data_IF_937664031223
#
_entry.id   IF_937664031223
#
_cell.length_a   1.000
_cell.length_b   1.000
_cell.length_c   1.000
_cell.angle_alpha   90.00
_cell.angle_beta   90.00
_cell.angle_gamma   90.00
#
_symmetry.space_group_name_H-M   'P 1'
#
loop_
_entity.id
_entity.type
_entity.pdbx_description
1 polymer ?
#
# COMPACT_ATOMS: atom_id res chain seq x y z
N UNK A 1 21.54 23.03 48.59
CA UNK A 1 22.28 21.89 48.02
C UNK A 1 21.13 20.86 48.11
N UNK A 2 19.86 21.18 47.29
CA UNK A 2 18.86 19.70 47.21
C UNK A 2 18.69 19.37 45.96
N UNK A 3 18.86 18.78 45.26
CA UNK A 3 19.12 17.89 44.46
C UNK A 3 17.73 17.49 44.25
N UNK A 4 15.93 18.22 43.50
CA UNK A 4 15.85 17.68 42.74
C UNK A 4 15.72 16.02 41.89
N UNK A 5 16.05 15.05 42.13
CA UNK A 5 15.92 13.57 41.21
C UNK A 5 14.43 13.64 40.72
N UNK A 6 14.67 14.35 39.25
CA UNK A 6 13.18 13.90 38.55
C UNK A 6 13.08 12.18 38.18
N UNK A 7 12.36 11.62 38.92
CA UNK A 7 11.65 10.40 38.66
C UNK A 7 11.16 10.60 37.52
N UNK A 8 11.51 9.45 36.52
CA UNK A 8 11.13 9.35 35.46
C UNK A 8 9.91 8.06 35.69
N UNK A 9 8.97 8.68 35.24
CA UNK A 9 8.00 7.77 35.65
C UNK A 9 7.61 6.69 34.18
N UNK A 10 8.06 5.37 34.67
CA UNK A 10 8.37 4.37 34.13
C UNK A 10 6.74 4.46 33.37
N UNK A 11 6.62 4.38 32.56
CA UNK A 11 4.95 4.26 31.64
C UNK A 11 5.09 2.54 31.61
N UNK A 12 4.85 1.63 32.53
CA UNK A 12 4.61 0.52 32.24
C UNK A 12 3.51 -0.36 31.96
N UNK A 13 2.89 0.42 30.61
CA UNK A 13 1.61 -0.96 30.03
C UNK A 13 2.22 -1.80 28.86
N UNK A 14 1.31 -1.96 28.52
CA UNK A 14 1.25 -3.08 27.39
C UNK A 14 1.16 -2.21 25.95
N UNK A 15 1.87 -2.55 25.35
CA UNK A 15 1.87 -1.74 23.92
C UNK A 15 0.72 -2.07 22.61
N UNK A 16 -0.16 -3.34 22.73
CA UNK A 16 -1.12 -3.70 22.63
C UNK A 16 -1.85 -4.51 23.61
N UNK A 17 -2.95 -4.89 23.13
CA UNK A 17 -3.75 -5.40 24.18
C UNK A 17 -5.00 -6.23 22.87
N UNK A 18 -5.79 -6.89 22.88
CA UNK A 18 -6.55 -8.26 22.76
C UNK A 18 -7.54 -8.41 23.18
N UNK A 19 -8.93 -8.08 23.00
CA UNK A 19 -10.31 -8.18 23.62
C UNK A 19 -10.79 -9.50 23.01
N UNK A 20 -11.67 -9.98 23.24
CA UNK A 20 -12.40 -10.67 22.93
C UNK A 20 -14.25 -10.44 22.89
N UNK A 21 -14.41 -9.97 21.58
CA UNK A 21 -15.88 -9.17 21.53
C UNK A 21 -16.61 -10.49 21.49
N UNK A 22 -17.37 -10.83 22.65
CA UNK A 22 -18.16 -12.14 23.39
C UNK A 22 -19.98 -11.76 23.35
N UNK A 23 -20.10 -10.52 23.02
CA UNK A 23 -21.17 -10.50 22.02
C UNK A 23 -21.52 -10.96 20.82
N UNK A 24 -20.33 -10.79 20.12
CA UNK A 24 -20.18 -10.88 18.78
C UNK A 24 -19.87 -12.31 18.37
N UNK A 25 -19.38 -13.09 19.14
CA UNK A 25 -19.28 -14.54 19.64
C UNK A 25 -20.54 -15.37 19.98
N UNK A 26 -21.36 -14.99 20.68
CA UNK A 26 -22.18 -15.85 21.20
C UNK A 26 -23.40 -15.35 20.04
N UNK A 27 -23.59 -14.10 19.71
CA UNK A 27 -24.10 -13.53 18.50
C UNK A 27 -23.74 -14.88 16.71
N UNK A 28 -22.68 -14.88 16.67
CA UNK A 28 -22.11 -16.06 15.77
C UNK A 28 -22.47 -17.47 16.04
N UNK A 29 -22.33 -18.01 17.18
CA UNK A 29 -22.16 -19.08 17.53
C UNK A 29 -24.01 -19.39 17.25
N UNK A 30 -24.80 -18.62 17.61
CA UNK A 30 -26.31 -18.66 17.99
C UNK A 30 -26.77 -19.05 16.41
N UNK A 31 -26.45 -17.83 15.68
CA UNK A 31 -26.76 -17.89 14.16
C UNK A 31 -25.51 -19.39 13.21
N UNK A 32 -24.53 -19.92 13.96
CA UNK A 32 -24.12 -21.21 13.34
C UNK A 32 -24.79 -22.51 13.64
N UNK A 33 -25.65 -22.76 14.90
CA UNK A 33 -26.30 -23.65 15.55
C UNK A 33 -27.64 -23.40 14.67
N UNK A 34 -28.58 -22.27 14.23
CA UNK A 34 -29.54 -22.37 13.61
C UNK A 34 -29.12 -22.80 12.07
N UNK A 35 -27.84 -22.24 11.18
CA UNK A 35 -27.84 -22.32 9.72
C UNK A 35 -27.60 -24.28 9.98
N UNK A 36 -26.75 -24.76 10.98
CA UNK A 36 -26.77 -26.22 10.80
C UNK A 36 -27.64 -26.96 10.68
N UNK A 37 -28.54 -26.36 11.84
CA UNK A 37 -30.06 -27.07 11.76
C UNK A 37 -31.14 -26.86 10.11
N UNK A 38 -30.63 -25.67 9.89
CA UNK A 38 -31.08 -24.97 8.53
C UNK A 38 -30.36 -26.04 7.58
N UNK A 39 -29.22 -26.58 7.11
CA UNK A 39 -28.47 -27.67 6.51
C UNK A 39 -29.00 -29.34 6.87
N UNK A 40 -28.98 -29.54 8.02
CA UNK A 40 -29.58 -31.11 8.31
C UNK A 40 -30.89 -31.07 7.82
N UNK A 41 -31.99 -30.06 7.53
CA UNK A 41 -33.34 -29.83 7.54
C UNK A 41 -33.08 -30.45 5.79
N UNK A 42 -32.70 -29.49 5.52
CA UNK A 42 -32.07 -30.14 3.82
C UNK A 42 -32.13 -31.20 3.50
N UNK A 43 -30.77 -31.33 4.16
CA UNK A 43 -30.39 -33.09 3.51
C UNK A 43 -31.36 -33.86 4.22
N UNK A 44 -32.12 -33.64 5.17
CA UNK A 44 -32.66 -34.76 5.36
C UNK A 44 -34.01 -34.58 4.23
N UNK A 45 -34.50 -33.71 3.82
CA UNK A 45 -35.94 -33.09 2.88
C UNK A 45 -35.20 -33.83 1.48
N UNK A 46 -33.65 -33.66 0.86
CA UNK A 46 -33.10 -34.51 -0.25
C UNK A 46 -33.44 -36.11 -0.13
N UNK A 47 -32.46 -36.19 1.32
CA UNK A 47 -32.60 -37.85 1.93
C UNK A 47 -34.63 -38.72 1.48
N UNK A 48 -35.56 -37.73 1.78
CA UNK A 48 -36.79 -38.32 1.53
C UNK A 48 -37.28 -38.10 0.31
N UNK A 49 -36.97 -37.06 -0.19
CA UNK A 49 -37.39 -36.88 -2.00
C UNK A 49 -36.49 -38.25 -2.74
N UNK A 50 -35.56 -38.69 -1.99
CA UNK A 50 -34.42 -39.65 -2.90
C UNK A 50 -35.11 -41.14 -2.58
N UNK A 51 -35.43 -41.13 -1.81
CA UNK A 51 -36.67 -42.61 -1.30
C UNK A 51 -37.74 -42.83 -1.56
N UNK A 52 -38.95 -41.32 -1.37
CA UNK A 52 -39.88 -41.50 -1.89
C UNK A 52 -40.50 -41.51 -3.32
N UNK A 53 -39.44 -40.54 -3.91
CA UNK A 53 -40.11 -40.96 -5.77
C UNK A 53 -39.24 -41.69 -6.69
N UNK A 54 -39.92 -42.13 -7.39
CA UNK A 54 -39.26 -43.54 -8.19
C UNK A 54 -39.04 -42.52 -9.52
N UNK A 55 -39.00 -41.53 -10.30
CA UNK A 55 -38.65 -40.97 -11.37
C UNK A 55 -37.81 -40.41 -11.75
N UNK A 56 -36.87 -40.96 -12.83
CA UNK A 56 -35.34 -41.16 -12.90
C UNK A 56 -34.73 -39.64 -13.16
N UNK A 57 -35.86 -38.45 -13.77
CA UNK A 57 -35.28 -37.41 -13.55
C UNK A 57 -35.28 -36.64 -12.57
N UNK A 58 -36.50 -36.97 -11.47
CA UNK A 58 -36.29 -36.29 -10.41
C UNK A 58 -35.01 -36.64 -9.38
N UNK A 59 -35.11 -38.15 -9.79
CA UNK A 59 -33.84 -38.68 -8.73
C UNK A 59 -32.49 -37.77 -9.51
N UNK A 60 -32.23 -37.76 -10.81
CA UNK A 60 -30.70 -37.28 -10.94
C UNK A 60 -30.70 -35.81 -10.42
N UNK A 61 -32.09 -34.86 -11.19
CA UNK A 61 -31.72 -33.45 -10.06
C UNK A 61 -31.79 -33.18 -8.79
N UNK A 62 -32.34 -34.14 -7.93
CA UNK A 62 -32.15 -34.31 -6.70
C UNK A 62 -30.60 -35.07 -5.95
N UNK A 63 -30.01 -35.36 -7.20
CA UNK A 63 -28.82 -35.98 -6.70
C UNK A 63 -27.68 -34.91 -7.13
N UNK A 64 -28.33 -34.08 -7.90
CA UNK A 64 -27.08 -32.74 -8.24
C UNK A 64 -27.42 -31.39 -7.35
N UNK A 65 -28.43 -31.81 -7.11
CA UNK A 65 -29.00 -30.32 -5.68
C UNK A 65 -28.37 -31.08 -4.41
N UNK A 66 -28.47 -32.57 -4.00
CA UNK A 66 -27.47 -32.66 -2.89
C UNK A 66 -26.23 -32.46 -2.82
N UNK A 67 -25.64 -33.01 -3.84
CA UNK A 67 -24.16 -32.47 -4.28
C UNK A 67 -23.82 -31.06 -4.18
N UNK A 68 -24.30 -30.23 -4.94
CA UNK A 68 -24.14 -28.90 -5.10
C UNK A 68 -24.53 -28.18 -3.25
N UNK A 69 -25.57 -28.66 -2.35
CA UNK A 69 -25.69 -28.73 -1.24
C UNK A 69 -24.53 -28.86 0.14
N UNK A 70 -23.80 -30.03 -0.18
CA UNK A 70 -23.11 -30.66 0.43
C UNK A 70 -21.64 -29.76 0.10
N UNK A 71 -21.82 -29.74 -0.87
CA UNK A 71 -20.54 -28.67 -1.29
C UNK A 71 -20.67 -27.08 -0.59
N UNK A 72 -21.44 -26.49 -1.11
CA UNK A 72 -21.92 -25.20 -0.08
C UNK A 72 -22.10 -25.48 1.55
N UNK A 73 -22.19 -26.84 2.08
CA UNK A 73 -22.19 -26.63 3.37
C UNK A 73 -20.57 -26.85 4.18
N UNK A 74 -20.06 -27.69 3.22
CA UNK A 74 -18.65 -27.66 3.45
C UNK A 74 -18.18 -26.40 3.36
N UNK A 75 -18.13 -25.52 2.59
CA UNK A 75 -17.29 -24.39 2.53
C UNK A 75 -18.25 -23.70 3.78
N UNK A 76 -19.27 -23.55 3.64
CA UNK A 76 -19.59 -22.76 4.87
C UNK A 76 -19.01 -23.26 6.55
N UNK A 77 -19.03 -24.40 6.49
CA UNK A 77 -18.53 -25.12 7.93
C UNK A 77 -16.84 -24.87 7.60
N UNK A 78 -16.01 -24.90 7.03
CA UNK A 78 -14.90 -24.12 6.88
C UNK A 78 -15.11 -22.56 6.90
N UNK A 79 -15.71 -21.57 6.70
CA UNK A 79 -15.54 -20.39 7.08
C UNK A 79 -16.05 -19.74 8.31
N UNK A 80 -16.98 -20.90 9.05
CA UNK A 80 -17.19 -20.79 10.24
C UNK A 80 -16.03 -20.98 11.61
N UNK A 81 -15.48 -21.60 11.25
CA UNK A 81 -13.65 -21.62 12.13
C UNK A 81 -12.99 -20.14 12.18
N UNK A 82 -13.26 -19.27 11.45
CA UNK A 82 -13.10 -18.06 11.42
C UNK A 82 -13.50 -16.70 12.19
N UNK A 83 -15.14 -17.71 12.45
CA UNK A 83 -15.99 -16.68 13.04
C UNK A 83 -16.40 -16.90 14.61
N UNK A 84 -16.33 -17.83 15.01
CA UNK A 84 -16.29 -18.85 16.06
C UNK A 84 -15.57 -17.39 17.40
N UNK A 85 -14.42 -17.21 17.15
CA UNK A 85 -13.56 -15.81 18.56
C UNK A 85 -13.24 -15.07 17.67
N UNK A 86 -13.93 -14.12 17.45
CA UNK A 86 -13.29 -12.68 16.76
C UNK A 86 -12.67 -12.36 17.65
N UNK A 87 -11.75 -11.39 17.36
CA UNK A 87 -10.73 -10.98 17.93
C UNK A 87 -10.61 -9.67 18.03
N UNK A 88 -10.58 -8.57 19.02
CA UNK A 88 -10.13 -7.07 18.60
C UNK A 88 -8.74 -6.70 18.85
N UNK A 89 -8.05 -6.18 18.06
CA UNK A 89 -6.59 -5.78 18.71
C UNK A 89 -6.85 -4.11 18.63
N UNK A 90 -6.19 -3.81 20.24
CA UNK A 90 -5.84 -2.67 20.42
C UNK A 90 -4.22 -1.91 20.20
N UNK A 91 -4.01 -1.00 20.00
CA UNK A 91 -2.36 -0.40 19.32
C UNK A 91 -2.33 0.86 20.82
N UNK A 92 -1.44 0.88 21.12
CA UNK A 92 -1.23 2.39 21.65
C UNK A 92 0.26 2.94 21.27
N UNK A 93 0.19 3.42 20.57
CA UNK A 93 1.43 4.10 19.90
C UNK A 93 2.03 5.29 20.74
N UNK A 94 1.18 5.84 21.50
CA UNK A 94 1.56 6.74 22.73
C UNK A 94 2.93 6.39 23.60
N UNK A 95 2.92 4.97 24.29
CA UNK A 95 3.86 4.58 24.95
C UNK A 95 5.42 4.21 24.11
N UNK A 96 4.80 3.94 22.90
CA UNK A 96 6.04 4.24 22.06
C UNK A 96 6.86 5.41 21.52
N UNK A 97 6.74 6.39 21.64
CA UNK A 97 7.51 8.06 21.60
C UNK A 97 8.58 8.16 22.34
N UNK A 98 8.80 7.30 23.63
CA UNK A 98 10.06 7.24 24.52
C UNK A 98 11.31 6.54 23.67
N UNK A 99 10.95 5.75 22.15
CA UNK A 99 11.90 4.76 21.78
C UNK A 99 12.37 5.00 20.85
N UNK A 100 11.91 6.20 19.95
CA UNK A 100 12.13 6.58 18.51
C UNK A 100 13.48 6.44 18.21
N UNK A 101 14.30 6.62 19.23
CA UNK A 101 15.66 6.33 18.91
C UNK A 101 16.09 4.56 18.88
N UNK A 102 15.36 3.78 19.04
CA UNK A 102 15.45 2.52 19.59
C UNK A 102 14.54 1.72 18.13
N UNK A 103 13.50 2.77 17.25
CA UNK A 103 12.64 2.16 16.32
C UNK A 103 13.92 1.18 15.14
N UNK A 104 13.59 -0.53 14.58
CA UNK A 104 14.03 -0.50 13.21
C UNK A 104 14.37 0.06 12.23
N UNK A 105 15.33 0.03 11.35
CA UNK A 105 15.13 -0.02 9.69
C UNK A 105 13.57 -0.22 9.22
N UNK A 106 13.14 0.77 8.26
CA UNK A 106 11.70 0.13 7.74
C UNK A 106 11.89 0.32 6.48
N UNK A 107 11.58 -0.54 5.85
CA UNK A 107 11.55 -0.63 4.30
C UNK A 107 10.13 -0.83 3.05
N UNK A 108 10.04 -0.12 2.38
CA UNK A 108 8.83 -0.30 2.04
C UNK A 108 8.64 0.20 0.61
N UNK A 109 8.26 -1.35 -0.03
CA UNK A 109 7.78 -1.51 -1.25
C UNK A 109 7.01 -1.24 -1.62
N UNK A 110 6.72 -0.50 -3.44
CA UNK A 110 5.57 -0.06 -3.59
C UNK A 110 6.11 -0.24 -5.08
N UNK A 111 4.96 -2.06 -5.80
CA UNK A 111 4.73 -2.11 -7.11
C UNK A 111 4.57 -1.40 -8.10
N UNK A 112 4.47 -0.97 -9.42
CA UNK A 112 4.10 -0.52 -10.48
C UNK A 112 4.47 -1.68 -11.24
N UNK A 113 3.26 -1.51 -12.27
CA UNK A 113 3.42 -2.56 -13.46
C UNK A 113 3.14 -1.93 -15.21
N UNK A 114 2.33 -0.88 -15.32
CA UNK A 114 2.05 0.05 -15.95
C UNK A 114 1.62 1.40 -15.91
N UNK A 115 2.04 2.28 -16.63
CA UNK A 115 2.00 3.80 -16.21
C UNK A 115 0.35 4.04 -17.20
N UNK A 116 -0.32 3.42 -17.73
CA UNK A 116 -1.94 3.69 -18.26
C UNK A 116 -2.57 2.83 -17.32
N UNK A 117 -2.54 1.62 -17.16
CA UNK A 117 -3.17 1.18 -15.84
C UNK A 117 -2.83 1.39 -14.41
N UNK A 118 -1.82 2.06 -14.07
CA UNK A 118 -1.52 2.81 -12.83
C UNK A 118 -0.63 4.40 -13.67
N UNK A 119 -1.68 5.48 -13.13
CA UNK A 119 -1.24 6.14 -13.40
C UNK A 119 -0.36 6.85 -12.91
N UNK A 120 1.09 7.67 -13.44
CA UNK A 120 2.43 8.13 -12.91
C UNK A 120 1.69 9.29 -11.63
N UNK A 121 1.03 9.98 -11.66
CA UNK A 121 0.34 10.86 -10.67
C UNK A 121 -0.27 10.31 -9.42
N UNK A 122 -1.32 9.34 -9.80
CA UNK A 122 -1.07 8.19 -8.39
C UNK A 122 0.13 7.31 -7.67
N UNK A 123 1.11 7.00 -8.72
CA UNK A 123 1.97 6.41 -8.32
C UNK A 123 2.85 7.83 -7.23
N UNK A 124 2.97 8.50 -7.57
CA UNK A 124 3.62 10.13 -6.70
C UNK A 124 2.98 10.27 -5.40
N UNK A 125 1.55 10.06 -5.82
CA UNK A 125 0.64 10.30 -4.69
C UNK A 125 1.02 9.81 -3.61
N UNK A 126 1.25 8.44 -3.88
CA UNK A 126 1.39 6.97 -2.93
C UNK A 126 3.04 7.29 -2.62
N UNK A 127 3.85 7.52 -3.12
CA UNK A 127 5.46 7.83 -2.44
C UNK A 127 5.26 9.06 -1.61
N UNK A 128 4.54 9.99 -1.84
CA UNK A 128 4.59 11.27 -0.91
C UNK A 128 4.11 10.43 0.27
N UNK A 129 2.74 9.88 0.06
CA UNK A 129 2.03 9.38 1.72
C UNK A 129 3.04 8.76 2.76
N UNK A 130 3.64 7.76 1.89
CA UNK A 130 4.80 6.66 2.30
C UNK A 130 6.31 8.11 3.35
N UNK A 131 6.71 8.90 1.86
CA UNK A 131 7.89 9.31 2.58
C UNK A 131 7.64 10.34 3.29
N UNK A 132 6.25 10.95 3.68
CA UNK A 132 5.62 11.64 5.13
C UNK A 132 5.24 10.86 5.99
N UNK A 133 5.95 9.54 5.93
CA UNK A 133 5.68 8.86 7.15
C UNK A 133 6.21 9.58 8.45
N UNK A 134 5.28 9.38 9.68
CA UNK A 134 5.85 9.79 11.12
C UNK A 134 6.42 8.99 11.89
N UNK A 135 8.02 9.06 11.04
CA UNK A 135 9.18 8.27 11.01
C UNK A 135 10.52 8.71 10.82
N UNK A 136 11.39 7.86 11.72
CA UNK A 136 12.37 8.90 11.57
C UNK A 136 12.91 8.39 9.93
N UNK A 137 13.41 9.49 9.98
CA UNK A 137 13.83 9.84 7.96
C UNK A 137 14.93 9.23 7.74
N UNK A 138 15.71 8.88 8.78
CA UNK A 138 17.19 7.82 8.43
C UNK A 138 16.95 6.52 8.70
N UNK A 139 15.69 6.35 8.79
CA UNK A 139 15.30 4.63 8.84
C UNK A 139 14.27 4.15 7.71
N UNK A 140 14.00 5.10 7.58
CA UNK A 140 12.65 4.74 6.24
C UNK A 140 13.33 4.69 5.03
N UNK A 141 13.32 3.80 4.22
CA UNK A 141 13.44 3.56 2.74
C UNK A 141 12.38 3.33 2.07
N UNK A 142 12.46 4.10 1.10
CA UNK A 142 11.45 3.55 -0.19
C UNK A 142 11.98 3.12 -1.31
N UNK A 143 11.36 1.85 -1.70
CA UNK A 143 11.74 0.90 -3.21
C UNK A 143 10.23 1.02 -3.78
N UNK A 144 10.81 2.06 -5.08
CA UNK A 144 9.70 1.58 -6.36
C UNK A 144 9.85 0.51 -7.10
N UNK A 145 9.87 -0.47 -6.98
CA UNK A 145 9.93 -1.38 -8.06
C UNK A 145 8.97 -1.39 -9.79
N UNK A 146 9.55 -0.74 -10.58
CA UNK A 146 8.47 -0.63 -11.79
C UNK A 146 8.49 -2.00 -12.57
N UNK A 147 7.65 -2.73 -13.05
CA UNK A 147 7.86 -4.26 -13.66
C UNK A 147 7.48 -3.63 -15.34
N UNK A 148 6.98 -2.33 -15.80
CA UNK A 148 7.36 -2.09 -17.16
C UNK A 148 8.18 -1.04 -17.42
N UNK A 149 8.94 -0.68 -16.88
CA UNK A 149 10.33 -0.13 -16.76
C UNK A 149 9.90 1.38 -17.39
N UNK A 150 9.03 2.33 -17.34
CA UNK A 150 8.71 3.25 -17.33
C UNK A 150 9.32 4.57 -17.45
N UNK A 151 9.91 5.24 -18.36
CA UNK A 151 10.38 6.72 -18.39
C UNK A 151 9.47 7.98 -17.84
N UNK A 152 8.16 7.22 -17.62
CA UNK A 152 7.19 8.48 -17.06
C UNK A 152 6.66 8.13 -15.79
N UNK A 153 6.67 6.47 -14.87
CA UNK A 153 7.23 6.48 -13.62
C UNK A 153 8.16 7.02 -13.04
N UNK A 154 9.31 7.28 -13.73
CA UNK A 154 10.80 7.31 -13.18
C UNK A 154 10.60 8.78 -13.07
N UNK A 155 10.06 9.36 -14.07
CA UNK A 155 9.82 10.93 -14.30
C UNK A 155 9.15 11.29 -13.03
N UNK A 156 7.36 10.57 -12.78
CA UNK A 156 6.42 10.94 -11.82
C UNK A 156 7.16 11.25 -10.26
N UNK A 157 7.98 9.97 -10.20
CA UNK A 157 8.88 9.86 -8.79
C UNK A 157 9.57 10.81 -8.59
N UNK A 158 10.14 11.38 -9.91
CA UNK A 158 11.47 12.75 -9.74
C UNK A 158 10.78 13.95 -9.80
N UNK A 159 10.00 14.18 -10.11
CA UNK A 159 8.62 15.16 -9.47
C UNK A 159 8.21 15.26 -8.39
N UNK A 160 7.77 13.73 -7.77
CA UNK A 160 7.70 13.63 -5.83
C UNK A 160 8.47 14.19 -5.32
N UNK A 161 9.94 13.72 -5.85
CA UNK A 161 11.25 13.70 -5.07
C UNK A 161 11.46 15.30 -4.15
N UNK A 162 11.41 16.18 -5.81
CA UNK A 162 10.93 17.52 -5.46
C UNK A 162 10.14 18.12 -4.81
N UNK A 163 8.74 18.21 -5.25
CA UNK A 163 7.89 18.51 -4.02
C UNK A 163 7.90 17.97 -2.77
N UNK A 164 8.50 16.66 -3.04
CA UNK A 164 8.70 16.41 -0.84
C UNK A 164 9.47 17.00 -0.31
N UNK A 165 10.52 17.71 -0.76
CA UNK A 165 11.51 18.94 -0.03
C UNK A 165 10.24 19.73 0.67
N UNK A 166 9.59 20.15 0.15
CA UNK A 166 8.25 21.18 0.25
C UNK A 166 7.23 20.47 1.39
N UNK A 167 6.54 19.41 0.81
CA UNK A 167 5.65 18.38 1.34
C UNK A 167 5.83 17.65 2.99
N UNK A 168 7.10 17.17 2.60
CA UNK A 168 7.19 16.50 3.85
C UNK A 168 7.31 17.17 5.45
N UNK A 169 8.16 18.42 5.62
CA UNK A 169 8.01 19.31 6.43
C UNK A 169 6.66 20.19 6.85
N UNK A 170 5.93 20.34 5.62
CA UNK A 170 4.36 20.76 5.82
C UNK A 170 3.47 19.61 6.35
N UNK A 171 3.85 18.85 6.24
CA UNK A 171 3.04 17.34 6.77
C UNK A 171 3.22 17.19 8.62
N UNK A 172 4.63 17.37 9.04
CA UNK A 172 4.92 17.40 10.22
C UNK A 172 4.48 18.30 11.10
N UNK A 173 4.75 19.69 10.58
CA UNK A 173 4.52 21.20 11.25
C UNK A 173 3.01 21.23 11.40
N UNK A 174 2.55 20.88 10.66
CA UNK A 174 0.91 20.78 10.38
C UNK A 174 0.07 19.99 11.23
N UNK A 175 0.46 18.72 11.52
CA UNK A 175 0.13 17.49 12.19
C UNK A 175 -1.03 16.62 11.17
N UNK A 176 -0.28 17.08 9.71
CA UNK A 176 -1.51 16.00 8.49
C UNK A 176 -1.24 14.85 8.96
N UNK A 177 -2.56 14.34 9.05
CA UNK A 177 -2.94 13.05 9.31
C UNK A 177 -3.42 12.02 7.44
N UNK A 178 -3.97 13.16 6.78
CA UNK A 178 -4.07 12.34 5.53
C UNK A 178 -2.82 12.91 4.45
N UNK A 179 -1.71 12.12 4.50
CA UNK A 179 -0.40 11.91 4.17
C UNK A 179 -0.64 12.38 2.79
N UNK A 180 -1.06 11.77 1.80
CA UNK A 180 -1.67 11.43 0.64
C UNK A 180 -1.99 13.09 -0.16
N UNK A 181 -0.71 14.18 -0.73
CA UNK A 181 -1.53 15.26 -1.35
C UNK A 181 -2.98 15.64 -2.15
N UNK A 182 -3.12 14.33 -3.00
CA UNK A 182 -4.71 14.64 -3.78
C UNK A 182 -5.98 14.20 -2.32
N UNK A 183 -5.43 13.05 -1.71
CA UNK A 183 -6.87 12.56 -0.81
C UNK A 183 -6.81 13.71 0.48
N UNK A 184 -5.55 14.84 0.41
CA UNK A 184 -5.40 15.97 1.56
C UNK A 184 -6.44 17.04 1.07
N UNK A 185 -6.11 17.24 -0.09
CA UNK A 185 -6.55 18.35 -1.07
C UNK A 185 -8.31 18.76 -1.84
N UNK A 186 -8.25 17.24 -1.58
CA UNK A 186 -9.57 17.22 -2.02
C UNK A 186 -10.73 17.37 -0.79
N UNK A 187 -10.47 17.25 0.33
CA UNK A 187 -10.88 16.89 1.55
C UNK A 187 -11.67 18.09 2.14
N UNK A 188 -11.84 19.58 1.69
CA UNK A 188 -12.16 20.61 1.95
C UNK A 188 -11.87 21.08 3.44
N UNK A 189 -11.76 20.11 4.21
CA UNK A 189 -11.10 20.42 6.00
C UNK A 189 -10.04 21.29 5.98
N UNK A 190 -9.45 21.96 5.94
CA UNK A 190 -8.05 22.47 6.38
C UNK A 190 -8.40 24.00 5.93
N UNK A 191 -7.73 24.56 6.95
CA UNK A 191 -7.58 26.30 7.39
C UNK A 191 -6.96 27.09 6.18
N UNK A 192 -7.31 27.79 5.57
CA UNK A 192 -6.72 28.58 3.93
C UNK A 192 -5.71 29.09 5.06
N UNK A 193 -4.71 28.86 4.36
CA UNK A 193 -3.67 30.19 5.13
C UNK A 193 -2.54 30.12 3.56
N UNK A 194 -2.03 31.44 3.90
CA UNK A 194 -1.02 31.34 2.32
C UNK A 194 0.70 30.54 2.39
N UNK A 195 0.54 30.08 3.28
CA UNK A 195 1.43 28.81 2.89
C UNK A 195 1.01 27.65 2.50
N UNK A 196 -0.25 27.21 2.73
CA UNK A 196 -1.03 26.41 1.95
C UNK A 196 -1.39 26.48 0.74
N UNK A 197 -1.93 27.21 0.83
CA UNK A 197 -1.88 28.01 -0.84
C UNK A 197 -0.62 27.76 -1.69
N UNK A 198 0.44 28.20 -1.42
CA UNK A 198 2.02 28.02 -2.01
C UNK A 198 2.25 26.54 -2.61
N UNK A 199 1.81 25.75 -0.97
CA UNK A 199 1.72 24.44 -1.52
C UNK A 199 1.16 23.87 -2.22
N UNK A 200 -0.20 23.63 -2.01
CA UNK A 200 -1.44 23.57 -3.42
C UNK A 200 -0.95 23.58 -4.59
N UNK A 201 -0.69 25.01 -4.68
CA UNK A 201 -0.06 25.55 -5.74
C UNK A 201 1.33 24.41 -6.87
N UNK A 202 2.29 24.64 -5.62
CA UNK A 202 3.24 23.57 -6.00
C UNK A 202 3.06 22.03 -6.56
N UNK A 203 1.56 21.58 -5.93
CA UNK A 203 1.62 20.28 -6.25
C UNK A 203 0.59 19.96 -7.26
N UNK A 204 -0.31 20.78 -7.37
CA UNK A 204 -0.90 21.63 -8.82
C UNK A 204 -0.31 21.41 -10.36
N UNK A 205 0.81 21.97 -9.85
CA UNK A 205 1.94 22.33 -10.89
C UNK A 205 2.68 21.30 -11.03
N UNK A 206 3.05 20.24 -10.20
CA UNK A 206 3.99 18.77 -10.44
C UNK A 206 2.91 18.17 -11.02
N UNK A 207 1.27 17.82 -10.44
CA UNK A 207 0.56 16.98 -11.12
C UNK A 207 0.38 17.28 -12.72
N UNK A 208 0.41 18.90 -13.05
CA UNK A 208 0.43 19.53 -14.19
C UNK A 208 1.58 18.99 -15.62
N UNK A 209 2.81 18.76 -14.56
CA UNK A 209 3.99 18.34 -15.76
C UNK A 209 3.65 16.63 -15.58
N UNK A 210 3.34 16.25 -14.67
CA UNK A 210 3.56 14.70 -14.87
C UNK A 210 2.12 14.43 -16.49
N UNK A 211 1.24 14.89 -15.61
CA UNK A 211 0.27 14.97 -16.59
C UNK A 211 0.47 15.35 -18.24
N UNK A 212 0.99 16.49 -18.54
CA UNK A 212 2.21 16.83 -19.96
C UNK A 212 2.55 15.63 -20.31
N UNK A 213 3.76 15.11 -19.46
CA UNK A 213 4.24 14.13 -19.89
C UNK A 213 4.07 12.92 -20.66
N UNK A 214 2.69 12.39 -19.60
CA UNK A 214 2.19 10.74 -19.67
C UNK A 214 0.84 11.37 -21.21
N UNK A 215 0.29 12.33 -21.23
CA UNK A 215 -0.25 12.71 -22.41
C UNK A 215 0.93 12.94 -23.46
N UNK A 216 2.02 12.82 -23.75
CA UNK A 216 2.86 13.34 -24.71
C UNK A 216 3.68 11.60 -24.88
N UNK A 217 3.68 11.05 -23.77
CA UNK A 217 4.17 9.56 -23.77
C UNK A 217 5.57 9.59 -23.80
N UNK A 218 6.27 10.77 -23.40
CA UNK A 218 7.64 10.87 -23.62
C UNK A 218 8.45 12.14 -22.78
N UNK A 219 9.62 11.95 -21.52
CA UNK A 219 9.94 12.88 -21.51
C UNK A 219 10.64 13.82 -22.50
N UNK A 220 10.39 15.27 -21.93
CA UNK A 220 11.12 16.58 -22.29
C UNK A 220 12.42 16.80 -22.14
N UNK A 221 13.57 16.85 -22.67
CA UNK A 221 15.25 17.14 -22.23
C UNK A 221 14.77 19.07 -21.27
N UNK A 222 13.48 19.68 -21.78
CA UNK A 222 13.19 20.65 -20.43
C UNK A 222 13.27 20.21 -19.29
N UNK A 223 12.68 19.11 -18.41
CA UNK A 223 12.44 19.03 -17.33
C UNK A 223 13.55 18.15 -16.43
N UNK A 224 14.70 17.52 -17.35
CA UNK A 224 15.89 17.06 -16.98
C UNK A 224 16.73 18.12 -16.50
N UNK A 225 17.48 18.05 -15.53
CA UNK A 225 17.54 19.38 -14.67
C UNK A 225 19.47 19.19 -14.73
N UNK A 226 19.46 17.97 -13.93
CA UNK A 226 20.73 17.19 -13.62
C UNK A 226 21.19 16.26 -15.00
N UNK A 227 22.99 16.02 -14.70
CA UNK A 227 23.98 15.25 -15.37
C UNK A 227 23.21 13.73 -14.63
N UNK A 228 23.00 13.51 -13.62
CA UNK A 228 22.97 12.53 -13.45
C UNK A 228 21.26 12.11 -14.02
N UNK A 229 20.33 12.97 -13.88
CA UNK A 229 18.96 12.56 -14.80
C UNK A 229 19.34 12.25 -16.22
N UNK A 230 20.08 13.05 -16.14
CA UNK A 230 20.51 12.98 -18.21
C UNK A 230 20.90 11.51 -18.26
N UNK A 231 21.68 11.26 -17.65
CA UNK A 231 22.35 9.70 -17.58
C UNK A 231 21.22 8.45 -17.42
N UNK A 232 20.36 8.95 -16.05
CA UNK A 232 19.54 8.09 -15.93
C UNK A 232 17.78 7.77 -17.72
N UNK A 233 17.44 9.05 -17.89
CA UNK A 233 16.65 9.02 -18.95
C UNK A 233 18.09 8.39 -20.68
N UNK A 234 18.95 8.73 -20.10
CA UNK A 234 19.58 8.44 -22.19
C UNK A 234 19.21 6.70 -21.77
N UNK A 235 19.31 6.00 -20.52
CA UNK A 235 19.40 4.51 -20.47
C UNK A 235 17.55 4.08 -21.34
N UNK A 236 16.60 5.21 -21.36
CA UNK A 236 15.25 4.41 -21.43
C UNK A 236 15.53 4.83 -23.47
N UNK A 237 16.13 5.78 -24.05
CA UNK A 237 16.45 6.13 -25.56
C UNK A 237 17.58 5.44 -26.11
N UNK A 238 17.94 4.28 -25.66
CA UNK A 238 18.76 3.24 -26.33
C UNK A 238 18.05 1.99 -27.25
N UNK A 239 18.78 1.99 -28.29
CA UNK A 239 18.18 1.16 -29.57
C UNK A 239 17.55 -0.52 -29.01
N UNK A 240 16.32 -0.57 -29.08
CA UNK A 240 15.40 -1.62 -28.41
C UNK A 240 14.86 -1.94 -27.76
N UNK A 241 14.77 -0.39 -26.47
CA UNK A 241 13.83 -0.63 -25.25
C UNK A 241 12.53 -0.66 -25.35
N UNK A 242 12.19 -1.77 -24.90
CA UNK A 242 10.81 -2.17 -25.04
C UNK A 242 10.30 -1.95 -23.44
N UNK A 243 8.81 -2.36 -22.89
CA UNK A 243 8.21 -2.92 -21.77
C UNK A 243 8.82 -4.10 -21.44
N UNK A 244 9.11 -4.88 -22.64
CA UNK A 244 9.12 -6.59 -22.07
C UNK A 244 10.64 -6.78 -22.93
N UNK A 245 11.73 -5.78 -23.51
CA UNK A 245 12.89 -5.94 -23.49
C UNK A 245 14.09 -4.27 -22.83
N UNK A 246 14.69 -4.86 -21.61
CA UNK A 246 14.91 -3.04 -21.32
C UNK A 246 16.19 -4.01 -20.22
N UNK A 247 17.26 -3.74 -20.65
CA UNK A 247 18.11 -3.91 -18.96
C UNK A 247 17.72 -3.50 -17.61
N UNK A 248 18.20 -3.96 -16.67
CA UNK A 248 17.71 -3.49 -15.36
C UNK A 248 18.62 -2.06 -15.19
N UNK A 249 17.17 -1.06 -14.62
CA UNK A 249 17.19 0.35 -14.22
C UNK A 249 17.36 0.18 -12.81
N UNK A 250 18.16 1.34 -12.42
CA UNK A 250 18.44 1.37 -10.70
C UNK A 250 18.47 3.10 -10.62
N UNK A 251 17.86 3.58 -9.78
CA UNK A 251 18.00 4.91 -10.03
C UNK A 251 17.80 5.47 -8.49
N UNK A 252 18.74 6.02 -7.90
CA UNK A 252 18.24 6.51 -6.21
C UNK A 252 18.04 8.35 -6.53
N UNK A 253 16.39 8.54 -6.08
CA UNK A 253 16.03 10.03 -6.19
C UNK A 253 16.59 10.58 -4.58
N UNK A 254 16.17 10.07 -4.11
CA UNK A 254 16.68 10.65 -2.74
C UNK A 254 17.48 9.68 -2.23
N UNK A 255 18.65 10.59 -1.43
CA UNK A 255 19.53 9.44 -0.60
C UNK A 255 19.92 10.56 0.94
N UNK A 256 19.08 9.54 2.25
CA UNK A 256 19.32 9.84 3.25
C UNK A 256 19.94 10.98 3.63
N UNK A 257 21.34 10.42 3.23
CA UNK A 257 22.58 11.36 3.52
C UNK A 257 23.06 12.50 2.85
N UNK A 258 22.45 12.94 1.76
CA UNK A 258 22.49 14.25 0.98
C UNK A 258 21.37 15.33 0.55
N UNK A 259 20.31 15.06 0.55
CA UNK A 259 19.09 15.56 0.16
C UNK A 259 18.35 15.65 1.72
N UNK A 260 18.28 16.81 1.68
CA UNK A 260 17.71 17.12 2.89
C UNK A 260 16.41 18.59 2.48
N UNK A 261 15.38 18.77 3.00
CA UNK A 261 14.70 19.43 3.25
C UNK A 261 13.98 20.68 3.22
N UNK A 262 13.62 21.84 3.32
CA UNK A 262 13.68 23.29 2.89
C UNK A 262 13.90 23.39 4.97
N UNK A 263 13.58 22.74 5.76
CA UNK A 263 14.07 22.85 6.74
C UNK A 263 15.13 21.89 8.14
N UNK A 264 15.95 21.75 6.50
CA UNK A 264 17.40 21.10 6.80
C UNK A 264 17.13 19.45 7.41
N UNK A 265 16.38 19.15 7.35
CA UNK A 265 16.07 17.38 7.83
C UNK A 265 16.08 17.40 6.63
N UNK A 266 17.46 15.90 6.95
CA UNK A 266 17.14 14.77 5.97
C UNK A 266 16.15 13.98 5.44
N UNK A 267 16.43 13.44 3.84
CA UNK A 267 15.01 12.98 3.70
C UNK A 267 14.83 11.56 3.44
N UNK A 268 13.78 10.95 3.94
CA UNK A 268 14.01 9.26 3.35
C UNK A 268 14.58 8.74 2.24
N UNK A 269 14.83 7.81 2.10
CA UNK A 269 15.95 7.16 0.73
C UNK A 269 14.24 6.89 -0.23
N UNK A 270 14.58 7.70 -1.46
CA UNK A 270 13.72 7.38 -2.38
C UNK A 270 14.46 6.26 -3.75
N UNK A 271 14.54 4.75 -3.52
CA UNK A 271 15.07 4.76 -5.07
C UNK A 271 13.93 4.15 -5.95
N UNK A 272 13.96 4.42 -7.16
CA UNK A 272 13.58 3.22 -7.95
C UNK A 272 14.47 2.28 -8.75
N UNK A 273 13.73 0.77 -9.16
CA UNK A 273 14.15 -0.03 -9.53
C UNK A 273 13.19 -0.24 -10.49
N UNK A 274 13.93 -0.66 -11.76
CA UNK A 274 13.00 -1.75 -13.06
C UNK A 274 13.88 -3.04 -13.59
N UNK A 275 13.36 -3.84 -13.48
CA UNK A 275 14.16 -5.05 -13.08
C UNK A 275 14.51 -5.49 -14.94
N UNK A 276 15.74 -6.35 -15.44
CA UNK A 276 15.59 -6.91 -16.38
C UNK A 276 15.05 -7.77 -17.18
N UNK A 277 14.61 -7.10 -18.68
CA UNK A 277 13.04 -7.93 -19.22
C UNK A 277 13.93 -8.31 -20.44
N UNK A 278 13.59 -9.66 -20.57
CA UNK A 278 13.62 -10.38 -22.14
C UNK A 278 12.35 -11.23 -22.51
N UNK A 279 12.76 -10.99 -23.96
CA UNK A 279 11.37 -11.83 -24.67
C UNK A 279 11.76 -13.72 -24.13
N UNK A 280 13.15 -14.06 -23.46
CA UNK A 280 13.22 -15.26 -23.29
C UNK A 280 13.35 -15.66 -22.33
N UNK A 281 12.84 -15.10 -20.97
CA UNK A 281 12.85 -15.65 -19.68
C UNK A 281 11.26 -15.04 -19.21
N UNK A 282 10.51 -15.93 -18.79
CA UNK A 282 9.25 -17.08 -18.21
C UNK A 282 9.50 -15.91 -17.01
N UNK A 283 8.98 -14.78 -17.13
CA UNK A 283 8.82 -13.94 -15.66
C UNK A 283 7.71 -14.14 -14.89
N UNK A 284 7.58 -14.38 -13.86
CA UNK A 284 6.35 -14.66 -12.65
C UNK A 284 6.60 -13.19 -11.92
N UNK A 285 5.25 -12.67 -12.37
CA UNK A 285 4.49 -10.97 -12.78
C UNK A 285 5.02 -10.37 -11.03
N UNK A 286 4.48 -11.08 -9.78
CA UNK A 286 4.15 -10.92 -8.58
C UNK A 286 5.16 -11.50 -7.73
N UNK A 287 5.28 -12.41 -7.91
CA UNK A 287 6.01 -13.39 -6.95
C UNK A 287 7.51 -12.78 -7.24
N UNK A 288 8.06 -12.84 -8.60
CA UNK A 288 9.52 -12.06 -8.58
C UNK A 288 9.91 -11.26 -8.03
N UNK A 289 9.07 -9.67 -8.00
CA UNK A 289 9.47 -8.67 -7.80
C UNK A 289 9.87 -8.47 -5.82
N UNK A 290 8.96 -9.70 -5.18
CA UNK A 290 8.91 -9.60 -3.83
C UNK A 290 10.19 -10.92 -3.77
N UNK A 291 10.39 -11.60 -4.17
CA UNK A 291 11.87 -12.91 -4.41
C UNK A 291 13.14 -12.30 -4.55
N UNK A 292 13.45 -10.94 -4.71
CA UNK A 292 15.06 -10.66 -4.56
C UNK A 292 15.46 -9.43 -3.53
N UNK A 293 14.53 -9.36 -2.32
CA UNK A 293 15.00 -9.39 -1.22
C UNK A 293 14.90 -10.01 -0.24
#
# INVERSE_FOLDING_TARGET
METAVATATTVNGPYHSFKIMHKRMYLNRAFALFYIFAILALFYHHIIKLFNYHSMLITIITLFMLISDIILAFMWFTSQSFRTRPIAREKFPEMLENFEDDFPALDVFICTADPYREPPDNVANTVLSVLAYDYPTEKLSIYVSDDGGSELTMFSLAEAARFGVHWLPFCRENGVVERCPDAYFSSDNYAENSQLHKIKLMYENMITRINNVVERGKVNEEYISNEDEQEAYSKYSSDGFTPHHHPSIIQVLLANNKDKDITNVFMPNLVYISRQRSNTSLTISKQGNLMFW
#
